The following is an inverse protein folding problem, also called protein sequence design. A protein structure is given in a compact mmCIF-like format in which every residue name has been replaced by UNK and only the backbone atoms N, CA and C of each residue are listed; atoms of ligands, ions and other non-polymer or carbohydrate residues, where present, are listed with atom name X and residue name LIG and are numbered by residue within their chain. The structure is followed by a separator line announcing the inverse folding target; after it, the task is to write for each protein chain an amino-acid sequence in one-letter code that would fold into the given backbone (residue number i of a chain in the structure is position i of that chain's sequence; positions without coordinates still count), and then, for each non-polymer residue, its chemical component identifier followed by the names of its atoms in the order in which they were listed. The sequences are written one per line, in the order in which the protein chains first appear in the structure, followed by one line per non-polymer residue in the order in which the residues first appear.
data_IF_298278893266
#
_entry.id   IF_298278893266
#
_cell.length_a   1.000
_cell.length_b   1.000
_cell.length_c   1.000
_cell.angle_alpha   90.00
_cell.angle_beta   90.00
_cell.angle_gamma   90.00
#
_symmetry.space_group_name_H-M   'P 1'
#
loop_
_entity.id
_entity.type
_entity.pdbx_description
1 polymer ?
#
# COMPACT_ATOMS: atom_id res chain seq x y z
N UNK A 1 28.60 1.24 49.09
CA UNK A 1 28.62 2.23 48.25
C UNK A 1 28.70 3.22 49.26
N UNK A 2 29.68 3.86 49.23
CA UNK A 2 30.22 5.03 50.02
C UNK A 2 29.82 6.35 48.79
N UNK A 3 28.93 7.27 49.58
CA UNK A 3 28.61 8.41 48.78
C UNK A 3 29.82 9.30 49.09
N UNK A 4 30.48 9.90 47.82
CA UNK A 4 31.45 11.16 48.20
C UNK A 4 30.64 12.66 49.10
N UNK A 5 31.70 12.71 50.17
CA UNK A 5 30.95 14.03 50.94
C UNK A 5 31.00 15.13 50.46
N UNK A 6 30.88 15.30 49.40
CA UNK A 6 30.42 16.75 48.40
C UNK A 6 29.13 16.29 48.28
N UNK A 7 27.92 15.35 48.25
CA UNK A 7 27.23 15.21 47.33
C UNK A 7 26.04 15.24 48.33
N UNK A 8 26.44 15.20 49.43
CA UNK A 8 25.23 15.53 50.12
C UNK A 8 25.53 17.05 50.61
N UNK A 9 26.37 17.83 50.75
CA UNK A 9 26.78 18.86 51.26
C UNK A 9 25.78 19.84 49.74
N UNK A 10 25.95 19.48 48.30
CA UNK A 10 25.37 20.12 47.61
C UNK A 10 24.07 19.91 47.52
N UNK A 11 23.32 18.77 48.32
CA UNK A 11 22.01 18.77 48.00
C UNK A 11 21.59 19.45 49.25
N UNK A 12 21.91 20.26 50.26
CA UNK A 12 21.28 20.88 51.84
C UNK A 12 21.58 22.57 50.87
N UNK A 13 22.25 22.90 49.78
CA UNK A 13 22.98 24.27 49.69
C UNK A 13 21.58 24.26 48.35
N UNK A 14 21.36 23.19 47.43
CA UNK A 14 20.06 23.65 46.76
C UNK A 14 18.90 23.29 47.41
N UNK A 15 18.27 22.72 48.97
CA UNK A 15 17.35 22.77 49.60
C UNK A 15 17.10 24.19 50.57
N UNK A 16 18.37 24.90 50.55
CA UNK A 16 18.31 25.97 51.71
C UNK A 16 18.36 27.19 50.85
N UNK A 17 18.50 27.52 49.65
CA UNK A 17 18.11 28.56 48.43
C UNK A 17 16.74 28.64 48.71
N UNK A 18 15.89 30.07 49.22
CA UNK A 18 14.48 30.27 48.32
C UNK A 18 14.96 30.16 46.86
N UNK A 19 13.81 29.95 46.37
CA UNK A 19 13.72 29.80 45.18
C UNK A 19 13.01 30.93 44.58
N UNK A 20 13.86 32.07 44.51
CA UNK A 20 14.03 33.41 43.96
C UNK A 20 12.56 33.37 42.91
N UNK A 21 11.45 33.94 43.32
CA UNK A 21 10.21 33.82 41.92
C UNK A 21 10.73 34.44 40.49
N UNK A 22 11.72 33.79 39.38
CA UNK A 22 11.76 34.03 38.30
C UNK A 22 10.66 34.59 38.05
N UNK A 23 10.78 35.76 37.50
CA UNK A 23 9.44 36.54 36.78
C UNK A 23 9.23 36.11 35.38
N UNK A 24 9.02 34.46 35.37
CA UNK A 24 9.38 34.09 34.14
C UNK A 24 8.09 33.17 34.10
N UNK A 25 7.07 33.43 34.79
CA UNK A 25 5.93 32.44 34.77
C UNK A 25 5.26 31.90 33.48
N UNK A 26 5.46 32.70 32.50
CA UNK A 26 5.31 32.47 30.54
C UNK A 26 6.48 31.34 30.32
N UNK A 27 7.44 31.01 31.03
CA UNK A 27 8.21 29.91 30.77
C UNK A 27 7.49 28.45 31.09
N UNK A 28 7.84 28.70 32.23
CA UNK A 28 6.77 27.45 33.25
C UNK A 28 5.50 26.81 32.99
N UNK A 29 4.22 28.08 32.57
CA UNK A 29 2.85 27.60 31.99
C UNK A 29 3.50 26.99 30.37
N UNK A 30 4.37 27.47 29.92
CA UNK A 30 4.76 27.16 28.65
C UNK A 30 5.26 25.16 27.99
N UNK A 31 5.96 25.06 29.35
CA UNK A 31 6.42 23.61 29.73
C UNK A 31 6.20 23.07 30.18
N UNK A 32 5.05 23.76 30.98
CA UNK A 32 3.27 22.70 31.38
C UNK A 32 2.87 22.25 30.54
N UNK A 33 2.69 23.31 29.78
CA UNK A 33 1.85 23.51 28.55
C UNK A 33 2.06 22.18 27.53
N UNK A 34 3.92 22.13 27.23
CA UNK A 34 4.48 21.27 26.23
C UNK A 34 4.14 20.14 26.86
N UNK A 35 4.63 19.76 27.99
CA UNK A 35 4.52 18.65 28.96
C UNK A 35 3.11 17.95 29.08
N UNK A 36 2.42 18.47 28.71
CA UNK A 36 1.31 18.44 28.94
C UNK A 36 0.44 17.83 27.25
N UNK A 37 0.87 18.41 25.87
CA UNK A 37 0.93 18.15 24.82
C UNK A 37 1.14 16.81 24.45
N UNK A 38 2.49 16.89 25.27
CA UNK A 38 3.57 15.74 25.07
C UNK A 38 2.86 14.54 25.85
N UNK A 39 2.26 14.41 26.92
CA UNK A 39 1.75 13.58 27.79
C UNK A 39 0.73 13.06 27.14
N UNK A 40 -0.62 14.03 26.27
CA UNK A 40 -1.72 13.92 25.67
C UNK A 40 -1.48 13.27 24.42
N UNK A 41 -0.33 13.46 23.70
CA UNK A 41 -0.05 12.67 22.22
C UNK A 41 0.34 11.62 22.55
N UNK A 42 1.07 11.15 23.89
CA UNK A 42 1.75 10.02 24.50
C UNK A 42 0.48 8.92 24.64
N UNK A 43 -0.62 9.45 25.76
CA UNK A 43 -1.81 8.48 25.91
C UNK A 43 -2.83 8.33 24.75
N UNK A 44 -2.65 9.67 23.31
CA UNK A 44 -3.35 9.04 22.40
C UNK A 44 -2.87 7.75 21.38
N UNK A 45 -1.47 8.06 21.87
CA UNK A 45 -0.65 6.49 21.01
C UNK A 45 -0.63 5.39 21.70
N UNK A 46 -1.20 5.29 23.28
CA UNK A 46 -1.24 3.83 24.06
C UNK A 46 -2.50 4.03 24.01
N UNK A 47 -3.85 4.44 23.46
CA UNK A 47 -5.02 4.46 23.34
C UNK A 47 -5.75 3.04 22.99
N UNK A 48 -5.85 1.83 23.53
CA UNK A 48 -6.12 0.61 22.29
C UNK A 48 -7.55 0.21 22.33
N UNK A 49 -7.73 0.18 21.00
CA UNK A 49 -8.86 0.12 20.16
C UNK A 49 -10.02 1.52 19.81
N UNK A 50 -9.46 2.12 19.54
CA UNK A 50 -9.98 2.87 18.38
C UNK A 50 -10.57 2.05 16.91
N UNK A 51 -11.62 1.93 16.78
CA UNK A 51 -12.20 1.26 15.65
C UNK A 51 -11.98 2.33 14.47
N UNK A 52 -11.06 2.29 13.34
CA UNK A 52 -11.13 2.76 12.46
C UNK A 52 -12.61 2.14 11.28
N UNK A 53 -12.91 3.13 11.05
CA UNK A 53 -14.10 3.16 9.71
C UNK A 53 -13.28 2.91 8.71
N UNK A 54 -12.85 1.72 7.71
CA UNK A 54 -12.28 1.47 6.79
C UNK A 54 -13.07 2.70 5.80
N UNK A 55 -12.78 3.13 4.87
CA UNK A 55 -12.91 4.37 4.18
C UNK A 55 -13.75 3.39 2.83
N UNK A 56 -15.08 3.63 2.31
CA UNK A 56 -15.86 2.80 1.51
C UNK A 56 -15.23 2.81 0.30
N UNK A 57 -13.94 3.65 0.15
CA UNK A 57 -13.56 3.70 -0.86
C UNK A 57 -12.14 2.96 -1.06
N UNK A 58 -11.68 1.79 -1.80
CA UNK A 58 -10.31 1.23 -1.33
C UNK A 58 -9.46 1.49 -2.99
N UNK A 59 -8.58 1.41 -3.13
CA UNK A 59 -7.53 0.84 -4.12
C UNK A 59 -7.41 -0.99 -3.84
N UNK A 60 -7.33 -1.79 -5.12
CA UNK A 60 -6.81 -3.07 -4.92
C UNK A 60 -5.85 -3.06 -4.36
N UNK A 61 -4.64 -2.09 -4.19
CA UNK A 61 -3.30 -1.72 -3.03
C UNK A 61 -3.42 -1.89 -1.96
N UNK A 62 -4.77 -0.93 -1.58
CA UNK A 62 -5.51 -1.14 -0.05
C UNK A 62 -5.84 -2.39 0.40
N UNK A 63 -6.15 -3.33 -0.42
CA UNK A 63 -6.51 -4.65 0.23
C UNK A 63 -5.66 -5.54 0.43
N UNK A 64 -4.70 -5.63 -0.10
CA UNK A 64 -3.25 -5.83 -0.12
C UNK A 64 -2.56 -5.42 1.01
N UNK A 65 -2.34 -4.24 1.20
CA UNK A 65 -2.10 -3.32 2.46
C UNK A 65 -2.49 -3.81 3.49
N UNK A 66 -4.00 -3.76 3.92
CA UNK A 66 -4.37 -4.52 4.98
C UNK A 66 -4.74 -5.51 5.18
N UNK A 67 -4.64 -6.86 4.35
CA UNK A 67 -3.91 -8.35 4.89
C UNK A 67 -2.77 -9.01 5.38
N UNK A 68 -2.14 -7.41 4.43
CA UNK A 68 -0.37 -8.07 4.72
C UNK A 68 -0.09 -7.24 6.28
N UNK A 69 -0.91 -6.10 6.29
CA UNK A 69 -0.55 -5.48 8.00
C UNK A 69 -1.85 -4.43 7.77
N UNK A 70 -2.52 -5.30 8.81
CA UNK A 70 -3.67 -4.36 9.18
C UNK A 70 -3.99 -3.20 10.10
N UNK A 71 -2.82 -3.03 10.98
CA UNK A 71 -2.90 -2.20 12.02
C UNK A 71 -1.58 -1.33 11.61
N UNK A 72 -1.04 -1.31 10.14
CA UNK A 72 -0.29 -0.59 9.65
C UNK A 72 -0.96 -0.28 8.71
N UNK A 73 -1.66 -0.39 8.27
CA UNK A 73 -2.74 -0.13 7.30
C UNK A 73 -3.86 1.08 7.48
N UNK A 74 -3.98 0.96 8.71
CA UNK A 74 -5.23 1.74 9.46
C UNK A 74 -4.46 3.03 10.36
N UNK A 75 -3.10 2.95 10.64
CA UNK A 75 -2.19 4.02 11.08
C UNK A 75 -1.97 4.83 9.75
N UNK A 76 -1.69 3.76 8.87
CA UNK A 76 -1.26 4.90 7.54
C UNK A 76 -3.25 5.58 7.03
N UNK A 77 -4.14 5.33 7.31
CA UNK A 77 -5.70 5.90 6.95
C UNK A 77 -5.48 7.00 8.28
N UNK A 78 -5.26 6.94 9.88
CA UNK A 78 -5.14 7.83 10.66
C UNK A 78 -4.45 9.10 10.40
N UNK A 79 -2.85 8.72 9.47
CA UNK A 79 -1.57 9.96 9.39
C UNK A 79 -1.44 9.57 8.52
N UNK A 80 -1.80 10.68 7.38
CA UNK A 80 -0.95 10.29 5.49
C UNK A 80 -0.14 11.31 5.80
N UNK A 81 0.99 10.81 5.91
CA UNK A 81 2.27 11.71 6.07
C UNK A 81 3.09 11.88 4.37
N UNK A 82 3.46 12.91 4.31
CA UNK A 82 3.63 12.95 2.86
C UNK A 82 5.29 12.07 2.99
N UNK A 83 4.78 10.72 2.17
CA UNK A 83 5.89 10.23 1.91
C UNK A 83 7.43 10.91 0.96
N UNK A 84 8.61 10.97 1.52
CA UNK A 84 9.69 10.86 0.66
C UNK A 84 9.96 9.99 -0.56
N UNK A 85 9.31 10.40 -1.84
CA UNK A 85 9.08 9.92 -3.35
C UNK A 85 10.22 8.96 -3.10
N UNK A 86 9.88 7.37 -3.11
CA UNK A 86 11.03 6.54 -2.93
C UNK A 86 11.50 6.03 -4.41
N UNK A 87 12.37 5.54 -4.87
CA UNK A 87 13.28 6.52 -6.08
C UNK A 87 12.83 4.81 -6.60
N UNK A 88 12.43 3.66 -5.97
CA UNK A 88 12.42 2.56 -6.93
C UNK A 88 10.36 2.67 -7.29
N UNK A 89 9.51 3.36 -6.57
CA UNK A 89 7.95 3.78 -6.32
C UNK A 89 8.45 4.99 -8.48
N UNK A 90 9.50 5.49 -8.10
CA UNK A 90 10.01 6.12 -9.30
C UNK A 90 9.46 5.35 -10.36
N UNK A 91 10.55 3.72 -10.64
CA UNK A 91 11.12 2.83 -11.09
C UNK A 91 10.45 2.67 -11.97
N UNK A 92 8.98 2.19 -10.88
CA UNK A 92 8.00 1.36 -11.50
C UNK A 92 7.06 2.45 -11.91
N UNK A 93 6.71 3.31 -11.87
CA UNK A 93 5.82 4.43 -12.23
C UNK A 93 6.37 4.25 -13.75
N UNK A 94 8.17 4.67 -14.16
CA UNK A 94 8.67 5.01 -15.11
C UNK A 94 8.58 3.73 -16.13
N UNK A 95 8.43 2.11 -15.61
CA UNK A 95 8.02 1.65 -16.70
C UNK A 95 6.90 1.39 -16.80
N UNK A 96 6.05 1.58 -16.15
CA UNK A 96 4.44 1.53 -16.51
C UNK A 96 4.44 2.28 -17.40
N UNK A 97 4.38 3.66 -17.42
CA UNK A 97 4.29 4.93 -18.18
C UNK A 97 4.97 4.50 -19.86
N UNK A 98 6.66 3.90 -19.41
CA UNK A 98 6.93 2.94 -20.91
C UNK A 98 5.79 1.77 -21.36
N UNK A 99 4.79 1.31 -20.72
CA UNK A 99 3.98 0.33 -21.12
C UNK A 99 2.86 0.89 -21.99
N UNK A 100 2.46 1.90 -21.30
CA UNK A 100 1.26 2.79 -22.03
C UNK A 100 2.18 3.68 -23.05
N UNK A 101 3.09 3.83 -23.20
CA UNK A 101 3.65 4.67 -24.24
C UNK A 101 3.46 3.32 -25.43
N UNK A 102 3.96 2.39 -25.21
CA UNK A 102 4.23 1.29 -26.08
C UNK A 102 2.96 0.43 -26.50
N UNK A 103 1.99 0.21 -26.02
CA UNK A 103 0.68 0.10 -26.30
C UNK A 103 -0.13 1.13 -26.53
N UNK A 104 0.38 2.18 -26.60
CA UNK A 104 -0.40 3.16 -27.53
C UNK A 104 -1.60 4.29 -26.44
N UNK A 105 -1.87 3.72 -25.08
CA UNK A 105 -2.99 4.53 -24.34
C UNK A 105 -2.15 5.57 -23.68
N UNK A 106 -3.21 6.72 -24.58
CA UNK A 106 -2.57 7.86 -23.29
C UNK A 106 -3.40 8.31 -22.67
N UNK A 107 -3.01 7.88 -21.03
CA UNK A 107 -3.85 8.43 -20.23
C UNK A 107 -3.11 9.36 -19.58
N UNK A 108 -4.17 10.27 -19.23
CA UNK A 108 -4.15 11.24 -18.22
C UNK A 108 -3.63 11.03 -17.04
N UNK A 109 -2.23 11.24 -16.47
CA UNK A 109 -2.33 11.32 -15.31
C UNK A 109 -3.43 11.57 -14.14
N UNK A 110 -3.97 10.58 -13.52
CA UNK A 110 -5.08 11.40 -12.02
C UNK A 110 -3.76 10.65 -10.46
N UNK A 111 -3.86 11.79 -9.89
CA UNK A 111 -3.16 11.81 -8.80
C UNK A 111 -3.36 10.83 -8.14
N UNK A 112 -3.37 9.45 -7.75
CA UNK A 112 -4.43 9.01 -7.09
C UNK A 112 -3.72 7.18 -6.85
N UNK A 113 -2.59 7.81 -7.84
CA UNK A 113 -1.47 6.54 -7.88
C UNK A 113 -0.53 6.28 -6.73
N UNK A 114 -1.02 5.63 -5.25
CA UNK A 114 -0.24 5.33 -4.88
C UNK A 114 0.62 4.20 -4.92
N UNK A 115 2.13 3.97 -4.65
CA UNK A 115 2.47 2.81 -5.49
C UNK A 115 1.92 1.55 -4.21
N UNK A 116 1.99 -0.06 -4.76
CA UNK A 116 2.05 -0.86 -4.16
C UNK A 116 3.09 -1.39 -2.92
N UNK A 117 2.72 -0.82 -1.57
CA UNK A 117 3.39 -0.86 -0.21
C UNK A 117 3.46 -2.26 -0.42
N UNK A 118 4.45 -2.96 -0.93
CA UNK A 118 5.66 -4.08 -0.91
C UNK A 118 6.44 -4.48 -1.64
N UNK A 119 7.04 -3.31 -2.66
CA UNK A 119 8.31 -3.21 -3.50
C UNK A 119 9.09 -3.25 -2.81
N UNK A 120 9.76 -4.80 -2.28
CA UNK A 120 11.00 -4.59 -1.58
C UNK A 120 12.11 -4.70 -3.01
N UNK A 121 13.55 -3.94 -2.38
CA UNK A 121 14.34 -4.00 -3.52
C UNK A 121 14.71 -4.95 -4.80
N UNK A 122 14.85 -4.25 -5.55
CA UNK A 122 15.13 -4.89 -6.97
C UNK A 122 16.12 -4.19 -7.02
N UNK A 123 17.41 -4.56 -7.45
CA UNK A 123 18.51 -3.84 -8.36
C UNK A 123 18.48 -3.59 -9.37
N UNK A 124 17.29 -3.52 -10.75
CA UNK A 124 16.98 -3.70 -11.80
C UNK A 124 17.15 -2.29 -11.94
N UNK A 125 17.91 -1.83 -12.81
CA UNK A 125 17.17 -0.51 -13.68
C UNK A 125 16.13 -0.19 -14.47
N UNK A 126 15.48 0.73 -14.99
CA UNK A 126 14.72 0.86 -16.15
C UNK A 126 14.71 0.06 -17.16
N UNK A 127 16.28 0.47 -17.82
CA UNK A 127 16.48 -0.31 -18.96
C UNK A 127 16.26 -1.85 -19.21
N UNK A 128 17.11 -2.17 -17.42
CA UNK A 128 17.02 -4.01 -17.39
C UNK A 128 15.44 -4.67 -17.91
N UNK A 129 14.65 -3.86 -17.09
CA UNK A 129 13.06 -3.95 -17.04
C UNK A 129 12.20 -3.85 -18.44
N UNK A 130 12.89 -2.86 -19.18
CA UNK A 130 11.72 -2.80 -20.38
C UNK A 130 12.57 -4.01 -21.31
N UNK A 131 14.19 -4.03 -21.30
CA UNK A 131 14.76 -5.37 -22.16
C UNK A 131 14.24 -6.73 -21.58
N UNK A 132 14.12 -7.19 -20.19
CA UNK A 132 13.31 -8.05 -20.12
C UNK A 132 12.09 -8.46 -19.72
N UNK A 133 11.45 -7.13 -20.61
CA UNK A 133 10.16 -7.25 -20.54
C UNK A 133 9.93 -7.81 -22.26
N UNK A 134 10.97 -7.06 -22.81
CA UNK A 134 10.84 -7.10 -24.69
C UNK A 134 11.33 -8.91 -24.76
N UNK A 135 11.78 -9.34 -24.16
CA UNK A 135 12.52 -10.75 -23.89
C UNK A 135 11.57 -11.94 -23.38
N UNK A 136 10.00 -11.30 -22.81
CA UNK A 136 9.08 -12.24 -22.43
C UNK A 136 8.18 -12.51 -23.16
N UNK A 137 7.27 -13.38 -23.20
CA UNK A 137 6.35 -13.72 -24.30
C UNK A 137 5.08 -12.82 -24.09
N UNK A 138 5.11 -11.81 -23.25
CA UNK A 138 4.19 -10.87 -23.06
C UNK A 138 4.90 -9.91 -24.61
N UNK A 139 5.82 -9.58 -24.43
CA UNK A 139 6.66 -8.35 -25.91
C UNK A 139 6.03 -8.46 -27.10
N UNK A 140 5.12 -9.95 -27.54
CA UNK A 140 4.94 -10.16 -28.80
C UNK A 140 2.93 -10.16 -28.89
N UNK A 141 2.34 -10.30 -27.60
CA UNK A 141 1.13 -9.95 -26.93
C UNK A 141 0.61 -8.47 -27.70
N UNK A 142 -0.28 -8.12 -28.08
CA UNK A 142 -1.24 -7.01 -27.69
C UNK A 142 -2.52 -7.32 -26.99
N UNK A 143 -2.91 -6.56 -26.01
CA UNK A 143 -3.82 -6.34 -25.29
C UNK A 143 -5.08 -5.45 -25.49
N UNK A 144 -6.28 -6.29 -25.80
CA UNK A 144 -7.71 -5.44 -25.95
C UNK A 144 -7.48 -4.07 -25.48
N UNK A 145 -7.48 -4.01 -23.93
CA UNK A 145 -7.37 -2.92 -23.25
C UNK A 145 -6.55 -2.50 -22.10
N UNK A 146 -5.84 -1.65 -22.13
CA UNK A 146 -4.64 -1.17 -21.88
C UNK A 146 -4.99 -0.13 -20.59
N UNK A 147 -4.33 -0.36 -19.18
CA UNK A 147 -4.55 0.72 -17.97
C UNK A 147 -6.38 1.29 -18.09
N UNK A 148 -7.33 0.10 -18.13
CA UNK A 148 -8.62 0.27 -17.64
C UNK A 148 -8.60 0.50 -16.47
N UNK A 149 -9.64 1.56 -16.65
CA UNK A 149 -10.08 2.00 -14.96
C UNK A 149 -11.16 0.85 -14.44
N UNK A 150 -11.30 0.75 -13.29
CA UNK A 150 -12.74 -0.15 -12.98
C UNK A 150 -13.19 0.44 -11.74
N UNK A 151 -14.37 0.18 -11.40
CA UNK A 151 -14.95 0.52 -10.17
C UNK A 151 -16.18 -0.94 -9.75
N UNK A 152 -16.09 -1.44 -8.29
CA UNK A 152 -16.69 -2.68 -8.46
C UNK A 152 -16.78 -2.44 -7.04
N UNK A 153 -18.27 -3.04 -6.54
CA UNK A 153 -18.79 -3.39 -5.52
C UNK A 153 -18.19 -4.48 -4.78
N UNK A 154 -17.81 -4.70 -3.76
CA UNK A 154 -17.62 -6.44 -2.94
C UNK A 154 -17.76 -5.78 -1.68
N UNK A 155 -19.49 -6.43 -1.19
CA UNK A 155 -20.05 -6.31 -0.21
C UNK A 155 -20.27 -5.26 0.38
N UNK A 156 -19.84 -4.43 1.18
CA UNK A 156 -20.23 -3.24 1.34
C UNK A 156 -19.08 -2.03 1.19
N UNK A 157 -18.07 -2.56 0.39
CA UNK A 157 -16.99 -1.58 -0.11
C UNK A 157 -16.69 -1.69 -1.62
N UNK A 158 -16.77 -0.33 -2.30
CA UNK A 158 -16.30 0.29 -3.27
C UNK A 158 -14.70 0.08 -3.48
N UNK A 159 -13.96 -0.78 -4.67
CA UNK A 159 -13.26 -1.09 -4.66
C UNK A 159 -12.82 -0.05 -6.46
N UNK A 160 -11.93 0.74 -6.27
CA UNK A 160 -11.58 1.30 -7.55
C UNK A 160 -10.15 1.04 -7.62
N UNK A 161 -9.99 0.85 -9.23
CA UNK A 161 -8.36 1.28 -9.69
C UNK A 161 -8.21 0.98 -10.58
N UNK A 162 -7.25 0.35 -11.58
CA UNK A 162 -7.10 0.09 -13.01
C UNK A 162 -6.49 -1.12 -13.44
N UNK A 163 -6.35 -1.45 -14.38
CA UNK A 163 -5.88 -2.86 -14.61
C UNK A 163 -4.68 -2.47 -15.87
N UNK A 164 -3.78 -3.13 -15.99
CA UNK A 164 -2.51 -2.86 -16.79
C UNK A 164 -2.87 -3.37 -18.12
N UNK A 165 -3.52 -4.43 -18.51
CA UNK A 165 -3.66 -5.16 -18.96
C UNK A 165 -4.82 -5.78 -19.10
N UNK A 166 -5.32 -6.14 -20.07
CA UNK A 166 -6.73 -7.11 -20.81
C UNK A 166 -6.70 -8.03 -21.66
N UNK A 167 -6.36 -8.78 -21.86
CA UNK A 167 -6.40 -9.95 -22.69
C UNK A 167 -8.08 -10.73 -23.29
N UNK A 168 -8.14 -11.01 -24.59
CA UNK A 168 -9.21 -11.95 -24.72
C UNK A 168 -8.72 -12.70 -25.40
N UNK A 169 -8.65 -14.21 -24.95
CA UNK A 169 -8.01 -15.68 -25.26
C UNK A 169 -8.73 -16.12 -26.26
N UNK A 170 -7.97 -17.05 -27.53
CA UNK A 170 -8.48 -17.76 -28.51
C UNK A 170 -9.91 -18.17 -28.23
N UNK A 171 -9.80 -18.56 -26.77
CA UNK A 171 -11.33 -19.50 -26.42
C UNK A 171 -12.17 -18.99 -26.13
N UNK A 172 -12.29 -17.02 -25.96
CA UNK A 172 -13.25 -16.38 -26.09
C UNK A 172 -13.18 -16.11 -24.09
N UNK A 173 -12.76 -16.71 -23.76
CA UNK A 173 -12.05 -16.19 -22.29
C UNK A 173 -11.13 -14.74 -22.00
N UNK A 174 -11.28 -14.21 -20.73
CA UNK A 174 -10.34 -13.32 -20.34
C UNK A 174 -9.38 -13.47 -19.66
N UNK A 175 -8.29 -12.65 -19.62
CA UNK A 175 -6.97 -12.44 -19.04
C UNK A 175 -6.53 -11.07 -18.64
N UNK A 176 -6.78 -10.74 -16.79
CA UNK A 176 -6.40 -9.47 -16.70
C UNK A 176 -4.51 -9.62 -16.13
N UNK A 177 -3.97 -8.94 -16.90
CA UNK A 177 -2.30 -8.79 -16.21
C UNK A 177 -1.82 -7.65 -15.70
N UNK A 178 -1.17 -7.63 -14.78
CA UNK A 178 -0.44 -6.91 -14.19
C UNK A 178 1.37 -7.20 -13.83
N UNK A 179 2.02 -5.87 -14.61
CA UNK A 179 3.10 -6.18 -14.36
C UNK A 179 3.95 -5.87 -13.35
N UNK A 180 4.53 -6.55 -12.67
CA UNK A 180 5.03 -6.27 -11.24
C UNK A 180 6.46 -6.10 -11.83
N UNK A 181 6.92 -4.59 -11.02
CA UNK A 181 9.00 -5.19 -11.15
C UNK A 181 9.57 -5.03 -10.15
N UNK A 182 9.11 -5.57 -8.86
CA UNK A 182 9.33 -6.27 -7.61
C UNK A 182 9.41 -7.75 -7.37
N UNK A 183 9.58 -8.03 -6.68
CA UNK A 183 10.19 -9.37 -6.03
C UNK A 183 8.82 -10.47 -6.52
N UNK A 184 8.88 -11.50 -6.50
CA UNK A 184 7.84 -12.77 -6.92
C UNK A 184 7.59 -13.15 -5.17
N UNK A 185 6.01 -12.72 -4.75
CA UNK A 185 5.67 -12.99 -3.65
C UNK A 185 5.71 -14.07 -2.48
N UNK A 186 6.34 -13.81 -1.15
CA UNK A 186 6.00 -15.42 -0.53
C UNK A 186 5.12 -15.80 0.26
N UNK A 187 4.87 -16.60 1.03
CA UNK A 187 4.20 -16.55 2.22
C UNK A 187 2.76 -16.04 2.25
N UNK A 188 3.02 -14.78 3.33
CA UNK A 188 1.83 -14.06 3.55
C UNK A 188 1.15 -13.14 2.16
N UNK A 189 2.56 -12.56 1.32
CA UNK A 189 2.42 -11.79 0.39
C UNK A 189 1.70 -12.28 -0.33
N UNK A 190 2.02 -13.61 -0.75
CA UNK A 190 1.53 -14.38 -1.64
C UNK A 190 -0.34 -14.91 -1.99
N UNK A 191 -0.66 -14.58 -0.61
CA UNK A 191 -2.33 -14.57 -0.12
C UNK A 191 -2.60 -13.07 -0.32
N UNK A 192 -1.86 -12.19 -0.39
CA UNK A 192 -2.46 -10.83 -1.02
C UNK A 192 -2.43 -10.71 -2.56
N UNK A 193 -1.70 -10.76 -2.68
CA UNK A 193 -1.50 -11.28 -4.47
C UNK A 193 -2.74 -11.60 -4.90
N UNK A 194 -2.82 -12.92 -4.89
CA UNK A 194 -4.43 -14.10 -4.59
C UNK A 194 -5.57 -12.85 -4.81
N UNK A 195 -5.86 -12.23 -3.56
CA UNK A 195 -6.67 -11.51 -3.00
C UNK A 195 -7.17 -10.09 -4.35
N UNK A 196 -5.77 -9.47 -4.49
CA UNK A 196 -5.59 -8.60 -5.33
C UNK A 196 -5.93 -9.18 -6.79
N UNK A 197 -5.58 -10.04 -7.56
CA UNK A 197 -6.19 -10.55 -8.48
C UNK A 197 -7.53 -11.58 -8.84
N UNK A 198 -8.11 -11.30 -7.69
CA UNK A 198 -9.51 -11.98 -7.50
C UNK A 198 -10.70 -10.36 -7.41
N UNK A 199 -9.92 -10.05 -7.27
CA UNK A 199 -10.65 -8.13 -7.15
C UNK A 199 -10.60 -8.02 -8.89
N UNK A 200 -9.56 -8.04 -9.15
CA UNK A 200 -9.92 -7.37 -10.88
C UNK A 200 -10.63 -8.23 -11.60
N UNK A 201 -10.39 -9.88 -11.85
CA UNK A 201 -11.13 -10.61 -12.11
C UNK A 201 -13.15 -10.43 -11.69
N UNK A 202 -13.37 -9.74 -10.88
CA UNK A 202 -14.56 -9.89 -10.10
C UNK A 202 -14.92 -8.12 -10.71
N UNK A 203 -13.94 -7.47 -11.18
CA UNK A 203 -14.23 -5.57 -11.86
C UNK A 203 -14.06 -5.85 -13.00
N UNK A 204 -13.74 -7.10 -13.77
CA UNK A 204 -13.36 -7.04 -15.27
C UNK A 204 -14.83 -8.25 -15.67
N UNK A 205 -15.38 -8.85 -14.98
CA UNK A 205 -16.32 -9.70 -15.30
C UNK A 205 -17.78 -8.94 -15.17
N UNK A 206 -17.65 -7.66 -13.95
CA UNK A 206 -18.72 -6.74 -13.81
C UNK A 206 -18.89 -5.62 -14.95
N UNK A 207 -17.61 -5.47 -15.15
CA UNK A 207 -17.59 -4.13 -16.36
C UNK A 207 -18.51 -4.78 -17.40
N UNK A 208 -17.92 -6.21 -18.16
CA UNK A 208 -18.19 -6.94 -18.88
C UNK A 208 -19.86 -7.67 -19.02
N UNK A 209 -20.50 -7.78 -17.58
CA UNK A 209 -21.32 -8.45 -17.60
C UNK A 209 -20.96 -9.91 -17.60
N UNK A 210 -20.53 -10.24 -17.60
CA UNK A 210 -20.16 -11.78 -17.95
C UNK A 210 -19.67 -12.62 -16.95
N UNK A 211 -19.91 -14.10 -16.58
CA UNK A 211 -19.48 -14.86 -15.66
C UNK A 211 -17.62 -14.31 -14.87
N UNK A 212 -17.51 -14.50 -14.00
CA UNK A 212 -16.28 -14.21 -13.31
C UNK A 212 -15.71 -16.05 -13.54
N UNK A 213 -16.16 -17.00 -13.44
CA UNK A 213 -15.59 -17.87 -14.11
C UNK A 213 -14.61 -18.47 -15.35
N UNK A 214 -15.18 -17.02 -16.33
CA UNK A 214 -14.50 -16.90 -17.57
C UNK A 214 -13.62 -15.66 -17.38
N UNK A 215 -13.48 -15.35 -16.43
CA UNK A 215 -11.71 -14.40 -16.25
C UNK A 215 -10.85 -14.86 -15.15
N UNK A 216 -9.80 -15.11 -15.76
CA UNK A 216 -8.33 -14.97 -15.22
C UNK A 216 -7.92 -14.34 -14.78
N UNK A 217 -7.13 -14.19 -13.82
CA UNK A 217 -5.83 -12.97 -13.60
C UNK A 217 -4.52 -13.26 -12.93
N UNK A 218 -3.73 -12.53 -13.41
CA UNK A 218 -2.26 -13.20 -13.58
C UNK A 218 -1.32 -11.60 -13.20
N UNK A 219 -0.13 -12.07 -12.38
CA UNK A 219 0.80 -11.14 -12.05
C UNK A 219 1.82 -11.55 -13.20
N UNK A 220 2.63 -10.67 -13.79
CA UNK A 220 4.36 -10.87 -14.51
C UNK A 220 4.84 -10.37 -13.60
N UNK A 221 6.18 -10.67 -12.99
CA UNK A 221 7.05 -10.40 -12.56
C UNK A 221 8.48 -10.33 -13.48
N UNK A 222 8.45 -8.99 -14.35
CA UNK A 222 9.22 -8.71 -15.14
C UNK A 222 10.29 -9.37 -15.00
N UNK A 223 11.38 -8.68 -14.36
CA UNK A 223 12.38 -8.77 -13.44
C UNK A 223 12.77 -10.24 -13.97
N UNK A 224 11.91 -11.01 -13.16
CA UNK A 224 12.27 -12.22 -13.09
C UNK A 224 11.74 -13.32 -14.21
N UNK A 225 11.13 -12.84 -15.18
CA UNK A 225 10.55 -13.49 -16.46
C UNK A 225 9.52 -14.22 -15.96
N UNK A 226 8.81 -14.26 -15.01
CA UNK A 226 7.82 -15.15 -13.91
C UNK A 226 6.25 -14.88 -14.11
N UNK A 227 5.73 -15.37 -14.67
CA UNK A 227 3.80 -15.06 -14.18
C UNK A 227 3.56 -16.26 -13.38
N UNK A 228 3.00 -15.51 -12.07
CA UNK A 228 2.38 -15.70 -11.05
C UNK A 228 0.52 -16.01 -11.59
N UNK A 229 0.15 -16.84 -11.79
CA UNK A 229 -1.43 -17.15 -12.55
C UNK A 229 -1.85 -18.17 -11.11
N UNK A 230 -2.86 -18.01 -9.99
CA UNK A 230 -3.33 -18.77 -9.70
C UNK A 230 -4.81 -19.68 -10.11
N UNK A 231 -4.76 -20.26 -10.01
CA UNK A 231 -5.62 -22.10 -10.33
C UNK A 231 -6.84 -21.44 -10.46
N UNK A 232 -6.85 -21.15 -8.37
CA UNK A 232 -8.49 -20.75 -8.16
C UNK A 232 -8.10 -19.11 -7.57
N UNK A 233 -9.28 -18.51 -7.74
CA UNK A 233 -9.26 -17.11 -7.44
C UNK A 233 -10.61 -16.58 -6.25
N UNK A 234 -10.59 -16.40 -5.25
CA UNK A 234 -11.62 -16.01 -4.29
C UNK A 234 -12.81 -15.41 -4.83
N UNK A 235 -14.14 -15.94 -4.81
CA UNK A 235 -15.43 -15.22 -5.28
C UNK A 235 -15.97 -13.98 -4.38
N UNK A 236 -16.90 -13.78 -5.04
CA UNK A 236 -17.11 -12.09 -4.57
C UNK A 236 -17.66 -11.81 -2.92
N UNK A 237 -18.53 -13.15 -2.65
CA UNK A 237 -18.90 -13.42 -1.52
C UNK A 237 -17.83 -13.38 -0.52
N UNK A 238 -16.60 -14.65 -0.93
CA UNK A 238 -15.24 -14.88 0.12
C UNK A 238 -14.27 -13.56 -0.07
N UNK A 239 -14.30 -12.25 -1.15
CA UNK A 239 -13.84 -11.46 -0.64
C UNK A 239 -14.68 -10.45 0.36
N UNK A 240 -15.99 -10.68 0.02
CA UNK A 240 -16.75 -9.27 1.11
C UNK A 240 -16.05 -10.12 2.47
N UNK A 241 -16.45 -11.19 2.84
CA UNK A 241 -16.09 -11.69 4.08
C UNK A 241 -14.79 -11.38 4.29
N UNK A 242 -13.62 -11.52 3.47
CA UNK A 242 -12.24 -11.28 3.77
C UNK A 242 -12.16 -9.78 4.58
N UNK A 243 -13.36 -8.51 3.30
CA UNK A 243 -12.92 -7.13 3.64
C UNK A 243 -13.73 -6.55 4.85
N UNK A 244 -14.28 -7.64 5.02
CA UNK A 244 -15.64 -7.26 6.41
C UNK A 244 -14.67 -7.35 7.59
N UNK A 245 -13.86 -8.07 8.27
CA UNK A 245 -12.36 -8.14 8.79
C UNK A 245 -13.14 -9.30 9.90
N UNK A 246 -12.61 -10.29 9.63
CA UNK A 246 -12.86 -11.26 10.86
C UNK A 246 -12.99 -11.30 11.50
#
# INVERSE_FOLDING_TARGET
LHVAPGVAEGAELVRAQPVESSQDGGMEELWEREVNALIEEQRRLESPVMNVEISRELTATDLVSMKNNPEQFARRLRRPVPFKPNTYAKRGTQFHQWLEDRFGATALLDEDQLPGMGEEQSDHTVAELKDAFLASPWAERTPNFVEHPFEVVIGRHVVRGRMDAVFQEADGTWLVVDWKTGQIPTGPERSAAIIQLAVYRIAWASLQKIDPATVRGAFHYVAHNHTFEPETLPGAEELALLLDGS
#
